data_IF_284396918653
#
_entry.id   IF_284396918653
#
_cell.length_a   1.000
_cell.length_b   1.000
_cell.length_c   1.000
_cell.angle_alpha   90.00
_cell.angle_beta   90.00
_cell.angle_gamma   90.00
#
_symmetry.space_group_name_H-M   'P 1'
#
loop_
_entity.id
_entity.type
_entity.pdbx_description
1 polymer ?
#
# COMPACT_ATOMS: atom_id res chain seq x y z
N UNK A 1 -20.69 19.81 -6.55
CA UNK A 1 -20.26 20.60 -5.33
C UNK A 1 -19.12 20.12 -4.99
N UNK A 2 -17.95 20.54 -4.54
CA UNK A 2 -16.49 19.07 -4.12
C UNK A 2 -16.26 18.17 -3.42
N UNK A 3 -17.69 17.95 -3.08
CA UNK A 3 -17.76 16.73 -2.14
C UNK A 3 -17.97 15.71 -3.29
N UNK A 4 -18.78 16.13 -4.07
CA UNK A 4 -19.18 14.89 -4.87
C UNK A 4 -17.86 15.03 -5.80
N UNK A 5 -17.49 15.66 -5.94
CA UNK A 5 -16.29 15.27 -7.06
C UNK A 5 -15.34 14.41 -5.98
N UNK A 6 -14.94 15.02 -4.86
CA UNK A 6 -13.89 13.60 -3.96
C UNK A 6 -14.65 12.55 -3.75
N UNK A 7 -16.01 12.14 -3.86
CA UNK A 7 -16.64 11.08 -3.40
C UNK A 7 -16.69 10.20 -4.54
N UNK A 8 -17.19 10.72 -5.88
CA UNK A 8 -17.28 10.28 -7.28
C UNK A 8 -16.09 9.94 -7.96
N UNK A 9 -14.80 9.84 -7.82
CA UNK A 9 -13.60 10.56 -8.20
C UNK A 9 -12.99 8.69 -8.35
N UNK A 10 -12.92 8.20 -9.85
CA UNK A 10 -12.34 6.75 -9.85
C UNK A 10 -11.33 6.72 -9.47
N UNK A 11 -11.20 4.84 -9.30
CA UNK A 11 -9.50 4.77 -8.94
C UNK A 11 -8.53 5.11 -10.43
N UNK A 12 -7.24 5.40 -10.03
CA UNK A 12 -6.48 5.35 -11.28
C UNK A 12 -6.65 4.13 -11.79
N UNK A 13 -6.23 4.35 -13.43
CA UNK A 13 -6.27 2.70 -14.84
C UNK A 13 -4.90 2.13 -14.10
N UNK A 14 -5.16 0.78 -14.18
CA UNK A 14 -4.54 -0.61 -13.76
C UNK A 14 -4.14 -0.58 -14.97
N UNK A 15 -2.42 -0.94 -15.09
CA UNK A 15 -1.65 -1.34 -15.84
C UNK A 15 -1.94 -2.86 -15.82
N UNK A 16 -1.83 -3.59 -17.46
CA UNK A 16 -2.04 -5.13 -17.54
C UNK A 16 -0.89 -5.90 -16.68
N UNK A 17 -1.25 -6.76 -16.16
CA UNK A 17 0.13 -7.38 -15.49
C UNK A 17 0.98 -8.31 -16.45
N UNK A 18 2.11 -8.08 -16.30
CA UNK A 18 3.37 -8.62 -17.29
C UNK A 18 3.56 -9.72 -16.32
N UNK A 19 4.33 -11.19 -16.58
CA UNK A 19 4.41 -12.02 -16.61
C UNK A 19 5.54 -12.09 -14.95
N UNK A 20 6.42 -11.31 -14.88
CA UNK A 20 7.30 -10.59 -13.78
C UNK A 20 5.58 -9.95 -12.63
N UNK A 21 5.51 -9.35 -13.14
CA UNK A 21 4.24 -8.33 -12.40
C UNK A 21 3.67 -9.63 -11.28
N UNK A 22 2.84 -10.86 -12.25
CA UNK A 22 2.15 -11.37 -11.44
C UNK A 22 2.95 -12.20 -10.53
N UNK A 23 4.18 -12.59 -11.03
CA UNK A 23 4.70 -13.69 -10.02
C UNK A 23 5.49 -12.75 -9.03
N UNK A 24 5.44 -11.03 -9.09
CA UNK A 24 5.49 -9.99 -7.85
C UNK A 24 4.45 -9.70 -7.41
N UNK A 25 3.12 -10.13 -7.55
CA UNK A 25 2.01 -10.17 -6.79
C UNK A 25 1.84 -11.44 -5.60
N UNK A 26 2.46 -12.41 -6.32
CA UNK A 26 2.82 -13.93 -5.72
C UNK A 26 3.85 -13.51 -4.27
N UNK A 27 4.94 -12.91 -4.49
CA UNK A 27 6.17 -12.53 -3.50
C UNK A 27 5.53 -11.59 -2.59
N UNK A 28 4.80 -10.79 -3.17
CA UNK A 28 4.30 -9.66 -2.17
C UNK A 28 3.52 -10.69 -1.06
N UNK A 29 2.44 -11.20 -1.82
CA UNK A 29 1.76 -11.78 -0.52
C UNK A 29 2.55 -13.08 0.27
N UNK A 30 3.43 -13.71 -0.08
CA UNK A 30 4.50 -14.59 0.71
C UNK A 30 5.53 -13.92 1.13
N UNK A 31 5.87 -12.89 1.49
CA UNK A 31 6.58 -11.99 2.34
C UNK A 31 5.74 -11.49 3.57
N UNK A 32 4.28 -11.19 3.54
CA UNK A 32 3.38 -10.59 4.57
C UNK A 32 3.49 -9.62 3.85
N UNK A 33 3.52 -8.88 2.77
CA UNK A 33 3.28 -6.95 2.43
C UNK A 33 1.73 -7.00 2.74
N UNK A 34 0.74 -8.06 2.05
CA UNK A 34 -0.37 -8.73 2.16
C UNK A 34 -1.52 -7.99 3.67
N UNK A 35 -0.42 -8.62 4.55
CA UNK A 35 -1.03 -8.26 5.98
C UNK A 35 -1.93 -6.93 6.45
N UNK A 36 -1.10 -5.72 6.42
CA UNK A 36 -1.47 -4.74 5.67
C UNK A 36 -1.93 -4.26 4.63
N UNK A 37 -0.79 -4.58 3.84
CA UNK A 37 -1.70 -4.06 2.02
C UNK A 37 -2.61 -4.75 1.63
N UNK A 38 -3.79 -5.24 2.13
CA UNK A 38 -4.74 -6.11 1.45
C UNK A 38 -5.18 -5.80 0.45
N UNK A 39 -5.25 -6.90 -0.61
CA UNK A 39 -5.29 -6.30 -2.10
C UNK A 39 -6.49 -6.05 -2.49
N UNK A 40 -7.63 -6.03 -1.35
CA UNK A 40 -9.28 -5.86 -2.14
C UNK A 40 -9.79 -5.52 -0.80
N UNK A 41 -10.67 -4.42 -0.93
CA UNK A 41 -11.61 -4.07 0.69
C UNK A 41 -13.01 -4.25 -0.33
N UNK A 42 -14.23 -3.92 0.53
CA UNK A 42 -15.65 -3.62 -0.39
C UNK A 42 -16.10 -2.36 0.73
N UNK A 43 -16.80 -1.75 -0.17
CA UNK A 43 -17.64 -0.36 -0.08
C UNK A 43 -18.52 -0.88 0.86
N UNK A 44 -19.11 0.07 1.75
CA UNK A 44 -20.46 -0.51 2.93
C UNK A 44 -21.88 -0.36 1.76
N UNK A 45 -22.34 -1.11 2.56
CA UNK A 45 -23.64 -0.80 2.04
C UNK A 45 -24.30 0.67 1.49
N UNK A 46 -24.65 1.07 0.22
CA UNK A 46 -25.10 2.24 0.09
C UNK A 46 -26.12 2.83 -0.78
N UNK A 47 -26.88 4.06 -1.00
CA UNK A 47 -27.92 3.94 -1.70
C UNK A 47 -27.22 4.23 -3.44
N UNK A 48 -26.06 5.18 -3.64
CA UNK A 48 -25.39 5.20 -4.95
C UNK A 48 -25.60 4.08 -5.44
N UNK A 49 -25.70 3.39 -6.49
CA UNK A 49 -25.22 1.87 -6.89
C UNK A 49 -23.75 1.51 -7.54
N UNK A 50 -22.76 3.27 -7.77
CA UNK A 50 -21.66 3.31 -8.16
C UNK A 50 -20.82 2.99 -6.39
N UNK A 51 -21.01 3.27 -5.53
CA UNK A 51 -20.76 2.74 -3.67
C UNK A 51 -20.94 1.29 -3.51
N UNK A 52 -22.28 1.18 -3.44
CA UNK A 52 -22.85 -0.10 -3.22
C UNK A 52 -22.18 -1.39 -2.86
N UNK A 53 -21.26 -1.97 -2.21
CA UNK A 53 -20.88 -3.41 -2.12
C UNK A 53 -20.08 -3.30 -3.51
N UNK A 54 -19.05 -2.60 -3.68
CA UNK A 54 -18.11 -2.49 -4.34
C UNK A 54 -16.98 -3.00 -3.83
N UNK A 55 -16.02 -3.80 -4.84
CA UNK A 55 -14.54 -4.45 -4.54
C UNK A 55 -13.92 -2.77 -5.03
N UNK A 56 -12.82 -3.24 -3.98
CA UNK A 56 -11.70 -1.60 -4.23
C UNK A 56 -10.43 -2.60 -4.07
N UNK A 57 -9.59 -2.68 -5.04
CA UNK A 57 -8.35 -3.14 -5.03
C UNK A 57 -7.37 -2.24 -4.60
N UNK A 58 -7.60 -1.92 -3.17
CA UNK A 58 -6.88 -0.74 -2.89
C UNK A 58 -5.26 -0.79 -2.47
N UNK A 59 -4.93 -2.20 -2.16
CA UNK A 59 -3.82 -2.21 -1.14
C UNK A 59 -3.38 -1.99 -0.09
N UNK A 60 -4.50 -1.80 0.66
CA UNK A 60 -4.63 -1.34 2.56
C UNK A 60 -5.76 -2.14 3.18
N UNK A 61 -5.88 -1.98 4.18
CA UNK A 61 -6.86 -2.47 4.94
C UNK A 61 -7.20 -1.16 5.55
N UNK A 62 -6.61 -0.22 5.22
CA UNK A 62 -6.93 1.53 6.22
C UNK A 62 -6.82 1.65 7.40
N UNK A 63 -6.38 0.57 8.10
CA UNK A 63 -6.22 0.47 9.60
C UNK A 63 -4.92 0.91 9.86
N UNK A 64 -4.62 1.40 11.63
CA UNK A 64 -3.55 1.92 11.99
C UNK A 64 -2.51 0.68 12.50
N UNK A 65 -1.13 0.76 11.87
CA UNK A 65 -0.14 -0.46 12.50
C UNK A 65 1.11 0.95 12.95
N UNK A 66 1.75 -0.13 14.20
CA UNK A 66 2.87 0.26 14.40
C UNK A 66 4.32 0.70 13.70
N UNK A 67 4.48 1.60 12.76
CA UNK A 67 5.36 1.92 12.15
C UNK A 67 6.76 1.89 12.41
N UNK A 68 6.97 1.34 14.08
CA UNK A 68 8.02 1.98 14.93
C UNK A 68 9.10 3.09 14.52
N UNK A 69 9.99 3.18 13.88
CA UNK A 69 10.78 3.95 13.77
C UNK A 69 10.63 5.28 12.84
N UNK A 70 9.17 5.03 12.18
CA UNK A 70 8.78 5.40 11.32
C UNK A 70 7.37 6.35 11.86
N UNK A 71 7.30 6.09 13.04
CA UNK A 71 6.14 7.17 13.29
C UNK A 71 6.07 8.73 13.56
N UNK A 72 5.28 9.68 13.25
CA UNK A 72 5.86 10.71 13.55
C UNK A 72 5.43 11.51 14.60
N UNK A 73 5.15 10.81 15.82
CA UNK A 73 5.62 11.34 17.34
C UNK A 73 4.20 11.64 17.62
N UNK A 74 3.26 11.98 16.34
CA UNK A 74 1.65 12.68 17.24
C UNK A 74 1.11 11.82 17.37
N UNK A 75 0.45 11.81 18.86
CA UNK A 75 -0.61 10.86 19.29
C UNK A 75 -1.77 11.84 18.82
N UNK A 76 -3.00 11.28 18.07
CA UNK A 76 -4.30 11.63 17.63
C UNK A 76 -5.58 10.31 18.18
N UNK A 77 -6.12 11.49 18.98
CA UNK A 77 -7.49 10.43 19.50
C UNK A 77 -6.86 9.34 20.23
N UNK A 78 -6.64 7.75 19.75
CA UNK A 78 -6.89 6.51 20.21
C UNK A 78 -5.44 6.32 19.32
N UNK A 79 -5.29 6.62 18.30
CA UNK A 79 -3.72 6.09 17.89
C UNK A 79 -2.63 6.93 18.65
N UNK A 80 -1.64 5.90 18.73
CA UNK A 80 -0.24 6.14 19.62
C UNK A 80 0.73 6.92 18.50
N UNK A 81 2.12 7.61 19.05
CA UNK A 81 2.61 8.28 18.25
C UNK A 81 3.66 7.32 17.21
N UNK A 82 3.70 6.24 16.99
CA UNK A 82 4.14 5.03 16.42
C UNK A 82 2.82 4.86 15.24
N UNK A 83 1.75 4.97 15.15
CA UNK A 83 0.86 4.26 14.51
C UNK A 83 0.77 5.15 13.13
N UNK A 84 0.82 4.29 12.02
CA UNK A 84 0.58 5.27 11.13
C UNK A 84 -0.49 4.76 10.54
N UNK A 85 -1.68 4.71 9.38
CA UNK A 85 -2.63 4.41 9.21
C UNK A 85 -2.01 3.80 7.47
N UNK A 86 -2.29 2.49 7.25
CA UNK A 86 -1.87 2.16 6.10
C UNK A 86 -2.18 3.00 4.54
N UNK A 87 -1.93 3.31 3.88
CA UNK A 87 -2.18 4.17 2.82
C UNK A 87 -1.80 3.36 2.23
N UNK A 88 -3.61 3.62 0.81
CA UNK A 88 -3.71 2.39 -0.15
C UNK A 88 -2.39 2.54 -1.19
N UNK A 89 -1.81 1.21 -1.76
CA UNK A 89 -1.25 1.62 -2.94
C UNK A 89 -1.52 1.64 -3.94
N UNK A 90 -2.53 2.22 -4.50
CA UNK A 90 -3.50 2.22 -6.20
C UNK A 90 -2.84 3.49 -6.53
N UNK A 91 -2.21 3.32 -8.01
CA UNK A 91 -1.35 4.78 -8.24
C UNK A 91 -0.13 4.78 -7.42
N UNK A 92 0.47 4.26 -6.96
CA UNK A 92 1.87 3.96 -6.34
C UNK A 92 3.19 5.00 -7.98
N UNK A 93 2.96 4.13 -8.37
CA UNK A 93 3.63 4.74 -9.65
C UNK A 93 3.93 6.18 -10.10
N UNK A 94 2.84 6.62 -9.70
CA UNK A 94 2.40 8.25 -9.43
C UNK A 94 3.04 9.18 -8.90
N UNK A 95 2.99 8.46 -7.79
CA UNK A 95 4.02 9.38 -6.33
C UNK A 95 5.23 9.80 -6.68
N UNK A 96 6.43 10.91 -6.56
CA UNK A 96 7.24 11.41 -6.80
C UNK A 96 8.61 10.93 -5.48
N UNK A 97 7.72 11.20 -4.16
CA UNK A 97 7.92 10.35 -2.74
C UNK A 97 7.42 9.46 -1.74
N UNK A 98 7.98 8.86 -0.97
CA UNK A 98 6.93 7.94 -0.30
C UNK A 98 7.71 7.66 1.29
N UNK A 99 6.35 7.08 1.81
CA UNK A 99 6.70 7.06 3.46
C UNK A 99 5.86 8.44 4.17
N UNK A 100 5.33 8.79 5.21
CA UNK A 100 4.62 9.92 5.39
C UNK A 100 5.57 11.33 5.56
N UNK A 101 6.71 11.45 5.60
CA UNK A 101 6.99 12.65 5.71
C UNK A 101 8.31 12.32 4.14
N UNK A 102 8.18 11.77 3.07
CA UNK A 102 8.84 12.24 2.12
C UNK A 102 10.13 11.51 2.35
N UNK A 103 10.71 11.03 2.96
CA UNK A 103 12.56 10.58 3.05
C UNK A 103 12.82 9.76 1.83
N UNK A 104 12.12 8.69 1.36
CA UNK A 104 11.91 7.70 0.87
C UNK A 104 12.00 8.05 -0.93
N UNK A 105 12.87 8.53 -2.28
CA UNK A 105 12.76 8.43 -3.27
C UNK A 105 12.05 7.39 -4.49
N UNK A 106 12.51 6.29 -3.65
CA UNK A 106 12.06 5.11 -4.48
C UNK A 106 11.35 4.11 -3.99
N UNK A 107 10.24 3.26 -4.64
CA UNK A 107 9.40 2.26 -3.65
C UNK A 107 10.56 0.99 -3.09
N UNK A 108 11.87 1.03 -3.39
CA UNK A 108 12.84 0.30 -2.84
C UNK A 108 13.13 0.79 -1.88
N UNK A 109 13.47 1.68 -1.33
CA UNK A 109 14.09 2.82 -0.69
C UNK A 109 12.77 2.82 0.59
N UNK A 110 11.49 2.45 0.23
CA UNK A 110 10.40 3.04 1.09
C UNK A 110 10.11 1.36 2.10
N UNK A 111 9.93 0.05 0.84
CA UNK A 111 10.55 -0.80 1.65
C UNK A 111 11.14 -1.35 2.41
N UNK A 112 12.66 -0.63 2.49
CA UNK A 112 13.93 -0.96 3.19
C UNK A 112 13.42 -0.58 4.51
N UNK A 113 12.90 0.77 4.71
CA UNK A 113 12.45 1.73 5.43
C UNK A 113 11.69 1.18 6.34
N UNK A 114 10.70 -0.42 6.06
CA UNK A 114 9.48 -0.35 6.61
C UNK A 114 10.43 -1.07 7.99
N UNK A 115 9.83 -0.78 9.04
CA UNK A 115 10.03 -1.07 10.83
C UNK A 115 8.54 -1.18 11.30
N UNK A 116 8.82 -1.67 12.68
CA UNK A 116 7.69 -2.04 13.62
C UNK A 116 7.05 -3.30 12.99
N UNK A 117 5.92 -3.07 12.46
CA UNK A 117 5.30 -4.69 12.19
C UNK A 117 5.73 -4.90 10.90
N UNK A 118 5.73 -3.84 9.83
CA UNK A 118 6.18 -4.61 8.62
C UNK A 118 8.03 -4.67 9.13
N UNK A 119 8.55 -4.72 9.77
CA UNK A 119 9.66 -5.12 9.82
C UNK A 119 10.09 -6.22 9.35
N UNK A 120 9.26 -7.77 9.39
CA UNK A 120 9.68 -8.87 8.94
C UNK A 120 9.27 -9.43 7.59
N UNK A 121 8.47 -8.27 6.87
CA UNK A 121 8.54 -7.92 5.12
C UNK A 121 9.63 -7.32 5.25
N UNK A 122 9.99 -6.50 5.44
CA UNK A 122 10.94 -5.50 4.80
C UNK A 122 12.36 -6.78 4.57
N UNK A 123 12.43 -7.61 6.10
CA UNK A 123 13.46 -8.35 5.75
C UNK A 123 13.75 -9.69 4.83
N UNK A 124 12.51 -9.98 4.99
CA UNK A 124 12.60 -11.37 3.72
C UNK A 124 12.55 -10.34 2.55
N UNK A 125 12.21 -9.37 2.43
CA UNK A 125 12.41 -8.25 1.10
C UNK A 125 14.21 -8.31 0.78
N UNK A 126 14.98 -8.27 1.83
CA UNK A 126 16.52 -7.86 1.79
C UNK A 126 17.03 -9.11 1.55
N UNK A 127 16.57 -10.74 1.76
CA UNK A 127 16.77 -11.44 1.36
C UNK A 127 16.59 -12.31 -0.38
N UNK A 128 15.85 -11.23 -0.81
CA UNK A 128 15.46 -11.66 -2.41
C UNK A 128 16.77 -11.49 -3.45
N UNK A 129 16.94 -12.33 -3.93
CA UNK A 129 17.96 -12.37 -5.27
C UNK A 129 17.65 -11.21 -6.06
N UNK A 130 18.39 -10.82 -7.13
CA UNK A 130 17.78 -9.56 -7.77
C UNK A 130 16.48 -10.02 -8.62
N UNK A 131 16.01 -11.40 -9.23
CA UNK A 131 14.86 -11.61 -10.20
C UNK A 131 13.77 -11.36 -9.07
N UNK A 132 13.36 -11.62 -7.90
CA UNK A 132 12.35 -11.43 -6.81
C UNK A 132 12.08 -10.09 -7.05
N UNK A 133 13.67 -9.34 -6.08
CA UNK A 133 13.28 -7.94 -6.00
C UNK A 133 12.67 -7.69 -7.56
N UNK A 134 13.48 -7.58 -8.74
CA UNK A 134 12.61 -7.11 -10.06
C UNK A 134 11.15 -7.03 -9.96
N UNK A 135 10.48 -8.77 -9.61
CA UNK A 135 9.37 -8.76 -10.09
C UNK A 135 8.80 -8.42 -8.66
N UNK A 136 8.88 -8.52 -7.38
CA UNK A 136 7.97 -7.26 -6.47
C UNK A 136 8.18 -6.10 -7.04
N UNK A 137 9.47 -5.46 -7.31
CA UNK A 137 8.98 -4.15 -8.17
C UNK A 137 8.05 -4.07 -9.28
N UNK A 138 7.91 -4.70 -10.08
CA UNK A 138 7.25 -4.69 -11.21
C UNK A 138 5.60 -4.58 -10.96
N UNK A 139 4.96 -5.37 -10.04
CA UNK A 139 3.85 -5.61 -9.64
C UNK A 139 3.82 -4.18 -8.52
N UNK A 140 4.90 -3.71 -7.68
CA UNK A 140 4.64 -2.35 -7.42
C UNK A 140 4.19 -1.30 -7.85
N UNK A 141 4.47 -1.36 -9.64
CA UNK A 141 4.75 -0.93 -10.40
C UNK A 141 3.19 -0.64 -11.15
N UNK A 142 2.65 -1.82 -11.29
CA UNK A 142 1.79 -1.68 -12.01
C UNK A 142 0.19 -1.38 -11.34
N UNK A 143 0.54 -1.24 -10.10
CA UNK A 143 -0.71 -0.92 -9.13
C UNK A 143 -1.05 0.35 -8.51
#
# INVERSE_FOLDING_TARGET
>A
MITDFMRLLGPPPRVPLTRSAMAGEKLFAQIGCAICHQPTMFTGPNIDPALDRKAVRLFSDLLLHDMGSLGDGIAQGTARPREMKTPPLWGLRARARYLHDGRAATIQEAVRAHDGEGRRARERFTQFGPVQRTFLLDFLNSI
#
